data_IF_733728314316
#
_entry.id   IF_733728314316
#
_cell.length_a   1.000
_cell.length_b   1.000
_cell.length_c   1.000
_cell.angle_alpha   90.00
_cell.angle_beta   90.00
_cell.angle_gamma   90.00
#
_symmetry.space_group_name_H-M   'P 1'
#
loop_
_entity.id
_entity.type
_entity.pdbx_description
1 polymer ?
#
# COMPACT_ATOMS: atom_id res chain seq x y z
N UNK A 1 28.36 33.41 15.00
CA UNK A 1 28.40 32.37 14.35
C UNK A 1 28.00 31.44 14.72
N UNK A 2 26.45 30.74 14.45
CA UNK A 2 25.98 29.55 14.58
C UNK A 2 26.56 28.21 14.39
N UNK A 3 27.37 27.73 15.40
CA UNK A 3 27.90 26.20 14.56
C UNK A 3 26.83 25.14 14.53
N UNK A 4 26.02 24.50 13.28
CA UNK A 4 24.96 23.80 13.24
C UNK A 4 25.40 23.00 13.16
N UNK A 5 25.63 22.18 14.64
CA UNK A 5 25.68 20.74 15.13
C UNK A 5 25.41 19.88 14.02
N UNK A 6 25.86 18.92 13.13
CA UNK A 6 25.27 17.58 12.83
C UNK A 6 24.92 16.76 13.86
N UNK A 7 23.68 16.53 13.58
CA UNK A 7 22.63 15.10 14.24
C UNK A 7 23.91 13.98 13.49
N UNK A 8 24.38 13.00 14.30
CA UNK A 8 24.50 11.74 13.46
C UNK A 8 23.90 10.42 14.56
N UNK A 9 23.35 9.11 14.66
CA UNK A 9 23.20 8.69 15.36
C UNK A 9 24.11 7.26 15.96
N UNK A 10 23.88 7.21 17.01
CA UNK A 10 24.78 6.07 17.26
C UNK A 10 25.73 5.04 16.93
N UNK A 11 24.31 4.34 16.10
CA UNK A 11 24.75 3.37 15.09
C UNK A 11 25.64 3.22 13.98
N UNK A 12 25.78 4.43 13.64
CA UNK A 12 26.03 5.00 12.66
C UNK A 12 27.54 5.27 12.87
N UNK A 13 27.63 5.92 14.18
CA UNK A 13 29.43 6.21 14.57
C UNK A 13 29.84 5.09 15.00
N UNK A 14 29.31 3.90 15.80
CA UNK A 14 29.67 2.79 15.98
C UNK A 14 30.40 1.70 14.83
N UNK A 15 29.03 1.69 13.54
CA UNK A 15 29.73 1.07 12.47
C UNK A 15 30.30 1.31 11.64
N UNK A 16 30.90 2.94 11.39
CA UNK A 16 31.33 3.66 11.11
C UNK A 16 33.09 3.32 10.97
N UNK A 17 33.42 3.31 13.20
CA UNK A 17 34.47 2.99 13.44
C UNK A 17 34.81 1.53 13.28
N UNK A 18 34.27 0.38 13.63
CA UNK A 18 34.51 -0.23 13.90
C UNK A 18 33.64 -1.50 12.72
N UNK A 19 33.06 -1.36 12.12
CA UNK A 19 32.09 -2.31 10.85
C UNK A 19 33.11 -2.17 9.58
N UNK A 20 33.37 -3.03 8.70
CA UNK A 20 34.22 -2.44 7.44
C UNK A 20 32.64 -2.45 6.50
N UNK A 21 32.86 -1.26 5.53
CA UNK A 21 32.07 -0.43 4.91
C UNK A 21 32.45 -1.10 3.22
N UNK A 22 31.28 -2.05 2.92
CA UNK A 22 31.70 -1.88 0.99
C UNK A 22 30.96 -1.22 0.42
N UNK A 23 31.78 -0.75 -0.64
CA UNK A 23 30.84 -0.35 -1.91
C UNK A 23 29.51 -0.09 -2.42
N UNK A 24 29.02 0.97 -2.46
CA UNK A 24 27.70 0.90 -2.31
C UNK A 24 26.75 0.79 -0.72
N UNK A 25 27.01 0.51 -0.11
CA UNK A 25 26.36 0.20 1.23
C UNK A 25 26.41 1.40 2.37
N UNK A 26 25.14 2.52 2.10
CA UNK A 26 25.39 3.77 3.01
C UNK A 26 24.34 3.09 4.01
N UNK A 27 23.67 2.40 3.83
CA UNK A 27 22.59 1.93 5.75
C UNK A 27 23.51 1.58 6.36
N UNK A 28 23.23 1.73 7.54
CA UNK A 28 23.52 0.44 8.75
C UNK A 28 21.99 -0.37 9.18
N UNK A 29 22.58 -1.41 9.08
CA UNK A 29 21.37 -2.38 9.67
C UNK A 29 22.13 -3.03 10.49
N UNK A 30 20.61 -3.19 11.66
CA UNK A 30 21.07 -3.94 13.08
C UNK A 30 20.23 -5.39 12.64
N UNK A 31 21.24 -6.32 13.10
CA UNK A 31 21.43 -7.73 12.58
C UNK A 31 20.01 -8.87 13.39
N UNK A 32 19.89 -7.99 14.57
CA UNK A 32 18.50 -8.49 15.35
C UNK A 32 17.34 -7.69 15.37
N UNK A 33 17.11 -6.14 14.90
CA UNK A 33 16.14 -5.39 14.44
C UNK A 33 16.16 -4.53 15.70
N UNK A 34 16.98 -4.35 16.81
CA UNK A 34 16.29 -3.90 17.76
C UNK A 34 17.43 -2.36 18.14
N UNK A 35 16.69 -1.01 17.71
CA UNK A 35 17.48 -0.10 17.63
C UNK A 35 18.29 0.10 18.76
N UNK A 36 18.78 -0.24 20.09
CA UNK A 36 18.85 0.20 21.33
C UNK A 36 20.47 -1.04 21.42
N UNK A 37 20.48 -2.24 20.64
CA UNK A 37 21.28 -3.02 20.70
C UNK A 37 22.97 -2.49 19.40
N UNK A 38 23.21 -1.73 20.17
CA UNK A 38 24.72 -0.85 19.29
C UNK A 38 25.86 -1.38 19.41
N UNK A 39 25.98 -2.56 19.61
CA UNK A 39 26.82 -3.63 19.68
C UNK A 39 27.27 -3.33 18.24
N UNK A 40 28.85 -3.04 17.82
CA UNK A 40 29.77 -3.18 16.64
C UNK A 40 29.61 -4.80 15.99
N UNK A 41 29.18 -5.87 16.65
CA UNK A 41 29.05 -7.49 16.50
C UNK A 41 27.42 -7.62 15.98
N UNK A 42 26.45 -6.53 16.27
CA UNK A 42 25.15 -6.67 15.75
C UNK A 42 24.57 -5.64 14.57
N UNK A 43 25.67 -5.25 13.74
CA UNK A 43 25.60 -3.97 13.16
C UNK A 43 26.27 -4.19 12.02
N UNK A 44 25.99 -3.58 10.70
CA UNK A 44 26.28 -4.41 9.59
C UNK A 44 25.99 -3.03 8.68
N UNK A 45 27.13 -2.79 7.19
CA UNK A 45 26.80 -2.06 6.66
C UNK A 45 25.92 -2.97 5.13
N UNK A 46 25.07 -2.10 4.39
CA UNK A 46 24.02 -3.04 3.59
C UNK A 46 23.66 -1.56 2.98
N UNK A 47 22.98 -2.42 2.04
CA UNK A 47 22.07 -1.65 1.15
C UNK A 47 20.51 -0.86 1.30
N UNK A 48 19.89 0.06 0.62
CA UNK A 48 18.91 -0.44 1.52
C UNK A 48 17.98 -1.26 0.75
N UNK A 49 18.38 -1.93 -0.32
CA UNK A 49 17.44 -3.05 -0.50
C UNK A 49 17.52 -4.62 0.36
N UNK A 50 18.98 -4.57 0.75
CA UNK A 50 19.71 -5.60 1.95
C UNK A 50 18.71 -5.08 2.94
N UNK A 51 18.91 -4.11 3.94
CA UNK A 51 18.43 -3.67 5.10
C UNK A 51 16.95 -4.33 4.92
N UNK A 52 15.77 -3.68 3.95
CA UNK A 52 14.40 -3.95 3.83
C UNK A 52 14.19 -6.07 3.45
N UNK A 53 15.11 -6.65 2.73
CA UNK A 53 15.09 -7.93 2.38
C UNK A 53 15.40 -8.73 3.82
N UNK A 54 16.08 -7.96 4.59
CA UNK A 54 16.59 -8.55 6.31
C UNK A 54 15.46 -8.52 6.82
N UNK A 55 15.04 -7.50 6.78
CA UNK A 55 13.22 -6.86 7.50
C UNK A 55 12.44 -7.94 7.22
N UNK A 56 12.35 -8.69 6.22
CA UNK A 56 11.28 -9.39 6.11
C UNK A 56 11.53 -10.60 6.14
N UNK A 57 12.67 -11.00 5.53
CA UNK A 57 12.91 -12.42 5.70
C UNK A 57 13.73 -12.81 6.79
N UNK A 58 14.49 -12.14 8.24
CA UNK A 58 14.87 -12.54 8.90
C UNK A 58 14.09 -12.10 9.97
N UNK A 59 13.94 -10.50 10.23
CA UNK A 59 13.03 -10.01 11.58
C UNK A 59 11.61 -10.30 11.54
N UNK A 60 11.16 -10.88 10.16
CA UNK A 60 9.95 -11.51 10.06
C UNK A 60 8.66 -10.37 9.86
N UNK A 61 9.26 -8.83 9.64
CA UNK A 61 8.04 -8.25 9.06
C UNK A 61 7.30 -8.47 8.49
N UNK A 62 6.01 -7.95 8.53
CA UNK A 62 5.02 -8.26 7.73
C UNK A 62 4.31 -7.21 7.16
N UNK A 63 4.15 -7.37 5.57
CA UNK A 63 3.34 -6.55 5.11
C UNK A 63 2.09 -5.93 5.41
N UNK A 64 2.11 -4.53 4.70
CA UNK A 64 0.67 -3.65 5.38
C UNK A 64 -0.24 -3.76 4.91
N UNK A 65 -0.18 -4.85 3.75
CA UNK A 65 -1.37 -5.12 3.07
C UNK A 65 -1.40 -6.70 3.06
N UNK A 66 -1.96 -7.30 4.46
CA UNK A 66 -2.13 -8.73 4.75
C UNK A 66 -2.63 -9.44 3.64
N UNK A 67 -3.02 -9.84 2.08
CA UNK A 67 -2.85 -10.51 1.46
C UNK A 67 -4.68 -9.85 1.23
N UNK A 68 -5.14 -8.97 1.65
CA UNK A 68 -6.41 -8.11 1.59
C UNK A 68 -6.95 -7.56 0.09
N UNK A 69 -7.70 -7.97 -0.61
CA UNK A 69 -7.85 -7.76 -2.32
C UNK A 69 -9.35 -7.28 -2.41
N UNK A 70 -9.71 -7.03 -3.35
CA UNK A 70 -11.12 -6.91 -3.72
C UNK A 70 -11.57 -5.50 -2.72
N UNK A 71 -13.22 -6.52 -2.07
CA UNK A 71 -13.63 -5.26 -1.23
C UNK A 71 -13.32 -5.96 0.31
N UNK A 72 -12.09 -6.70 0.87
CA UNK A 72 -11.68 -6.62 2.00
C UNK A 72 -10.48 -5.57 1.72
N UNK A 73 -10.36 -4.79 1.01
CA UNK A 73 -9.09 -3.38 0.90
C UNK A 73 -9.49 -2.50 0.91
N UNK A 74 -8.97 -1.74 2.28
CA UNK A 74 -9.57 -1.09 3.03
C UNK A 74 -9.77 1.10 1.96
N UNK A 75 -9.23 0.57 1.15
CA UNK A 75 -9.15 1.36 -0.35
C UNK A 75 -10.28 1.03 -0.89
N UNK A 76 -10.65 -0.23 -1.40
CA UNK A 76 -11.89 -0.50 -1.98
C UNK A 76 -12.95 -0.09 -2.01
N UNK A 77 -13.81 0.82 -2.94
CA UNK A 77 -14.90 1.19 -2.90
C UNK A 77 -15.95 0.53 -3.79
N UNK A 78 -17.13 0.03 -3.13
CA UNK A 78 -18.42 -0.10 -4.28
C UNK A 78 -18.76 0.80 -4.95
N UNK A 79 -19.05 0.28 -6.21
CA UNK A 79 -19.48 1.33 -6.92
C UNK A 79 -20.76 0.69 -7.76
N UNK A 80 -21.45 1.50 -8.04
CA UNK A 80 -23.14 1.49 -9.42
C UNK A 80 -22.80 1.53 -10.35
N UNK A 81 -22.71 0.79 -11.30
CA UNK A 81 -22.46 1.16 -13.40
C UNK A 81 -24.66 1.33 -13.60
N UNK A 82 -24.72 2.19 -14.31
CA UNK A 82 -26.06 2.17 -14.53
C UNK A 82 -25.62 2.73 -16.64
N UNK A 83 -26.36 1.57 -16.99
CA UNK A 83 -26.40 1.43 -18.67
C UNK A 83 -26.85 2.59 -19.18
N UNK A 84 -26.39 3.14 -19.99
CA UNK A 84 -26.78 4.74 -20.31
C UNK A 84 -28.18 4.51 -21.57
N UNK A 85 -28.39 3.41 -21.59
CA UNK A 85 -29.42 2.82 -23.14
C UNK A 85 -30.52 2.39 -22.44
N UNK A 86 -30.32 1.37 -21.23
CA UNK A 86 -31.58 0.35 -20.82
C UNK A 86 -31.99 1.18 -19.10
N UNK A 87 -30.74 1.84 -18.77
CA UNK A 87 -30.91 2.68 -17.06
C UNK A 87 -30.71 1.63 -16.57
N UNK A 88 -30.66 0.25 -16.56
CA UNK A 88 -30.48 -0.97 -15.78
C UNK A 88 -28.86 -0.74 -14.66
N UNK A 89 -29.24 -0.77 -13.57
CA UNK A 89 -27.73 -0.60 -12.82
C UNK A 89 -26.97 -2.24 -12.39
N UNK A 90 -25.76 -2.03 -12.37
CA UNK A 90 -25.01 -2.73 -11.94
C UNK A 90 -24.10 -2.62 -10.49
N UNK A 91 -24.29 -3.28 -9.23
CA UNK A 91 -23.76 -3.22 -8.53
C UNK A 91 -22.66 -3.90 -8.55
N UNK A 92 -20.74 -3.44 -7.96
CA UNK A 92 -19.70 -4.07 -7.60
C UNK A 92 -19.47 -3.86 -6.33
N UNK A 93 -19.15 -4.91 -5.35
CA UNK A 93 -18.53 -4.64 -4.42
C UNK A 93 -17.05 -4.19 -3.98
N UNK A 94 -16.34 -4.32 -5.47
CA UNK A 94 -15.26 -3.35 -5.22
C UNK A 94 -15.26 -2.89 -6.91
N UNK A 95 -14.41 -1.72 -7.44
CA UNK A 95 -14.32 -1.42 -8.68
C UNK A 95 -13.48 -2.56 -9.57
N UNK A 96 -12.76 -2.82 -8.85
CA UNK A 96 -11.76 -4.57 -9.69
C UNK A 96 -12.43 -5.44 -10.01
N UNK A 97 -13.95 -5.50 -9.49
CA UNK A 97 -14.65 -7.00 -9.86
C UNK A 97 -15.28 -6.39 -11.24
N UNK A 98 -15.75 -4.85 -11.76
CA UNK A 98 -16.00 -4.42 -12.85
C UNK A 98 -14.90 -4.68 -13.62
N UNK A 99 -13.67 -4.12 -13.41
CA UNK A 99 -12.02 -4.91 -14.21
C UNK A 99 -12.21 -5.93 -14.86
N UNK A 100 -12.72 -7.12 -13.99
CA UNK A 100 -12.68 -8.13 -14.24
C UNK A 100 -13.62 -8.62 -15.27
N UNK A 101 -14.83 -7.52 -15.65
CA UNK A 101 -15.45 -7.73 -16.76
C UNK A 101 -15.02 -6.90 -18.40
N UNK A 102 -13.47 -6.26 -17.75
CA UNK A 102 -12.80 -5.73 -18.87
C UNK A 102 -13.68 -4.08 -19.01
N UNK A 103 -13.57 -3.52 -17.87
CA UNK A 103 -13.97 -2.22 -17.28
C UNK A 103 -12.59 -1.88 -17.24
N UNK A 104 -11.85 -0.70 -16.66
CA UNK A 104 -11.12 0.12 -16.61
C UNK A 104 -11.04 0.99 -15.35
N UNK A 105 -10.35 0.72 -14.45
CA UNK A 105 -10.34 1.10 -13.28
C UNK A 105 -9.91 2.76 -12.82
N UNK A 106 -9.27 2.79 -14.08
CA UNK A 106 -9.40 4.80 -14.17
C UNK A 106 -10.20 5.18 -14.60
N UNK A 107 -10.93 4.79 -15.36
CA UNK A 107 -12.55 5.41 -16.51
C UNK A 107 -13.40 5.04 -15.43
N UNK A 108 -13.74 3.95 -14.50
CA UNK A 108 -14.61 4.14 -13.24
C UNK A 108 -14.25 5.74 -12.49
N UNK A 109 -13.21 5.11 -11.89
CA UNK A 109 -13.22 6.47 -11.11
C UNK A 109 -12.95 7.65 -11.57
N UNK A 110 -12.75 8.35 -12.51
CA UNK A 110 -13.06 9.34 -13.21
C UNK A 110 -14.36 9.98 -12.83
N UNK A 111 -15.23 8.71 -13.76
CA UNK A 111 -16.73 8.75 -13.52
C UNK A 111 -17.41 9.34 -12.45
N UNK A 112 -16.97 8.14 -10.83
CA UNK A 112 -17.36 8.34 -9.98
C UNK A 112 -16.77 10.04 -9.24
N UNK A 113 -15.32 10.46 -10.22
CA UNK A 113 -15.01 11.74 -9.38
C UNK A 113 -15.43 12.85 -10.19
N UNK A 114 -16.77 12.68 -11.11
CA UNK A 114 -16.56 13.49 -11.75
C UNK A 114 -16.10 14.34 -12.82
N UNK A 115 -14.94 13.56 -13.27
CA UNK A 115 -14.19 14.12 -14.02
C UNK A 115 -14.24 13.89 -15.91
N UNK A 116 -15.14 12.43 -16.03
CA UNK A 116 -15.56 12.06 -17.21
C UNK A 116 -16.75 11.71 -17.03
N UNK A 117 -18.14 11.55 -17.83
CA UNK A 117 -19.53 11.69 -18.28
C UNK A 117 -19.96 10.08 -17.45
N UNK A 118 -19.18 9.19 -18.37
CA UNK A 118 -19.32 7.72 -18.78
C UNK A 118 -18.18 6.88 -19.64
N UNK A 119 -18.08 5.88 -19.24
CA UNK A 119 -17.09 5.32 -19.52
C UNK A 119 -17.74 3.89 -20.09
N UNK A 120 -17.13 2.93 -20.94
CA UNK A 120 -17.64 1.99 -21.87
C UNK A 120 -19.45 2.32 -21.67
N UNK A 121 -20.00 2.93 -21.85
CA UNK A 121 -21.73 3.16 -21.99
C UNK A 121 -22.12 2.93 -20.69
N UNK A 122 -21.04 3.18 -19.76
CA UNK A 122 -22.37 3.02 -18.10
C UNK A 122 -22.00 4.68 -17.68
N UNK A 123 -22.39 5.35 -16.08
CA UNK A 123 -22.44 6.16 -15.94
C UNK A 123 -22.26 5.23 -14.44
N UNK A 124 -21.28 5.90 -13.95
CA UNK A 124 -20.41 5.19 -12.13
C UNK A 124 -20.55 5.73 -11.39
N UNK A 125 -20.58 5.89 -10.56
CA UNK A 125 -20.82 6.41 -9.20
C UNK A 125 -20.55 5.49 -7.70
N UNK A 126 -19.87 5.81 -7.12
CA UNK A 126 -19.90 5.30 -5.69
C UNK A 126 -21.16 4.65 -4.97
N UNK A 127 -21.04 3.52 -4.34
CA UNK A 127 -22.46 3.16 -4.01
C UNK A 127 -22.62 3.84 -2.71
N UNK A 128 -23.66 4.10 -2.15
CA UNK A 128 -24.52 4.49 -1.03
C UNK A 128 -23.90 3.38 -0.03
N UNK A 129 -24.10 4.24 1.53
CA UNK A 129 -24.05 3.21 2.59
C UNK A 129 -25.26 2.28 2.75
N UNK A 130 -26.85 2.84 2.29
CA UNK A 130 -27.54 2.07 2.18
C UNK A 130 -27.55 0.69 0.73
N UNK A 131 -27.24 1.45 -0.11
CA UNK A 131 -26.52 0.26 -1.07
C UNK A 131 -26.15 -0.98 -0.61
N UNK A 132 -25.19 -0.52 -0.22
CA UNK A 132 -23.73 -1.45 0.39
C UNK A 132 -24.81 -2.58 1.36
N UNK A 133 -25.10 -2.16 2.19
CA UNK A 133 -26.03 -2.65 3.48
C UNK A 133 -27.21 -3.52 3.13
N UNK A 134 -27.78 -3.07 1.84
CA UNK A 134 -29.16 -3.98 1.05
C UNK A 134 -28.50 -4.82 0.09
N UNK A 135 -26.89 -5.03 -0.24
CA UNK A 135 -26.32 -5.98 -1.26
C UNK A 135 -26.01 -6.99 -0.13
N UNK A 136 -25.42 -6.87 1.41
CA UNK A 136 -24.73 -7.67 2.07
C UNK A 136 -26.45 -8.38 2.57
N UNK A 137 -27.29 -7.81 3.02
CA UNK A 137 -28.21 -8.72 3.60
C UNK A 137 -28.76 -9.68 2.55
N UNK A 138 -28.54 -9.27 1.07
CA UNK A 138 -28.93 -10.77 0.14
C UNK A 138 -28.36 -11.28 -0.19
N UNK A 139 -27.05 -11.33 0.45
CA UNK A 139 -25.60 -12.40 -0.20
C UNK A 139 -26.01 -13.04 0.86
N UNK A 140 -26.40 -12.85 2.35
CA UNK A 140 -26.56 -13.56 3.63
C UNK A 140 -27.91 -14.59 3.79
N UNK A 141 -28.89 -14.45 2.97
CA UNK A 141 -30.23 -14.57 2.87
C UNK A 141 -30.13 -16.36 1.65
#
# INVERSE_FOLDING_TARGET
>A
MLLKGKKVSVHRLVAAAFCEKPEGCDVVNHLDGNPQNNMATNLEWTTFAGNNLHAFRVLGRKGTSLGKFGSEHHTSKPVVAKCLLTGREVFYAAAMDAVRQGFCSAGITHCCRGRQKSHKGYAWRYATEHEVAFMAYREDA
#
